data_IF_961123875163
#
_entry.id   IF_961123875163
#
_cell.length_a   1.000
_cell.length_b   1.000
_cell.length_c   1.000
_cell.angle_alpha   90.00
_cell.angle_beta   90.00
_cell.angle_gamma   90.00
#
_symmetry.space_group_name_H-M   'P 1'
#
loop_
_entity.id
_entity.type
_entity.pdbx_description
1 polymer ?
#
# COMPACT_ATOMS: atom_id res chain seq x y z
N UNK A 1 -8.55 -24.29 -3.68
CA UNK A 1 -9.82 -24.09 -4.24
C UNK A 1 -10.90 -23.36 -3.38
N UNK A 2 -11.60 -23.97 -2.28
CA UNK A 2 -12.44 -23.10 -1.65
C UNK A 2 -11.81 -22.09 -1.10
N UNK A 3 -10.47 -21.69 -1.32
CA UNK A 3 -10.14 -20.42 -0.81
C UNK A 3 -10.44 -19.48 -1.63
N UNK A 4 -10.15 -19.38 -2.54
CA UNK A 4 -11.24 -18.41 -3.78
C UNK A 4 -11.86 -18.21 -3.67
N UNK A 5 -13.10 -18.30 -2.87
CA UNK A 5 -14.42 -17.99 -2.60
C UNK A 5 -14.18 -17.59 -1.56
N UNK A 6 -13.87 -18.01 -0.57
CA UNK A 6 -13.55 -17.42 0.75
C UNK A 6 -12.44 -16.16 1.05
N UNK A 7 -11.99 -15.71 -0.60
CA UNK A 7 -11.00 -14.61 0.24
C UNK A 7 -11.92 -13.63 -0.14
N UNK A 8 -12.95 -13.50 -0.65
CA UNK A 8 -13.85 -11.86 -1.10
C UNK A 8 -14.56 -11.82 -0.15
N UNK A 9 -13.92 -11.23 1.30
CA UNK A 9 -14.32 -10.82 2.25
C UNK A 9 -14.45 -9.03 2.92
N UNK A 10 -15.41 -8.97 3.21
CA UNK A 10 -16.09 -7.42 3.69
C UNK A 10 -15.04 -7.05 4.83
N UNK A 11 -14.22 -5.63 4.77
CA UNK A 11 -13.18 -4.95 6.31
C UNK A 11 -14.24 -5.69 7.38
N UNK A 12 -15.01 -5.17 7.37
CA UNK A 12 -15.90 -5.29 8.45
C UNK A 12 -15.95 -6.40 9.04
N UNK A 13 -15.93 -7.59 8.52
CA UNK A 13 -16.00 -8.99 8.70
C UNK A 13 -14.88 -9.20 9.63
N UNK A 14 -13.65 -8.55 9.32
CA UNK A 14 -12.29 -8.95 9.82
C UNK A 14 -12.21 -8.79 11.04
N UNK A 15 -11.58 -10.02 11.54
CA UNK A 15 -10.64 -10.18 13.34
C UNK A 15 -9.88 -8.87 13.36
N UNK A 16 -9.36 -8.40 14.47
CA UNK A 16 -8.59 -7.60 14.72
C UNK A 16 -7.53 -8.23 14.51
N UNK A 17 -7.28 -9.77 14.35
CA UNK A 17 -5.79 -9.72 13.95
C UNK A 17 -5.62 -9.94 12.75
N UNK A 18 -6.82 -10.17 12.21
CA UNK A 18 -6.72 -10.12 10.74
C UNK A 18 -6.67 -9.00 9.72
N UNK A 19 -7.31 -7.91 10.86
CA UNK A 19 -7.21 -6.00 10.15
C UNK A 19 -5.20 -6.20 10.60
N UNK A 20 -4.89 -6.56 11.31
CA UNK A 20 -3.42 -5.80 11.45
C UNK A 20 -2.74 -6.60 10.24
N UNK A 21 -2.93 -8.06 10.10
CA UNK A 21 -2.57 -8.77 8.83
C UNK A 21 -2.36 -7.99 7.94
N UNK A 22 -3.78 -7.59 7.07
CA UNK A 22 -3.53 -6.38 5.98
C UNK A 22 -3.11 -5.58 6.20
N UNK A 23 -2.52 -4.94 7.12
CA UNK A 23 -2.14 -3.55 7.20
C UNK A 23 -0.81 -4.05 6.81
N UNK A 24 0.20 -5.02 7.50
CA UNK A 24 1.24 -5.55 7.64
C UNK A 24 1.32 -5.83 5.39
N UNK A 25 0.36 -6.63 5.33
CA UNK A 25 0.57 -6.74 3.94
C UNK A 25 0.41 -5.72 2.90
N UNK A 26 -0.36 -4.71 3.17
CA UNK A 26 -0.67 -3.60 2.47
C UNK A 26 0.34 -2.80 2.75
N UNK A 27 1.14 -2.47 3.64
CA UNK A 27 2.65 -1.37 3.81
C UNK A 27 3.55 -2.31 2.74
N UNK A 28 3.78 -3.69 2.68
CA UNK A 28 4.56 -4.45 2.09
C UNK A 28 4.27 -4.22 0.33
N UNK A 29 3.02 -4.47 0.33
CA UNK A 29 2.54 -3.66 -1.10
C UNK A 29 2.83 -2.74 -1.47
N UNK A 30 2.78 -1.29 -0.91
CA UNK A 30 2.69 -0.09 -1.25
C UNK A 30 4.66 0.31 -1.32
N UNK A 31 5.19 -0.33 -0.36
CA UNK A 31 6.75 -0.26 -0.34
C UNK A 31 7.33 -0.82 -2.03
N UNK A 32 7.01 -1.88 -2.49
CA UNK A 32 7.00 -2.31 -3.44
C UNK A 32 6.68 -1.37 -4.55
N UNK A 33 5.68 -0.48 -4.56
CA UNK A 33 4.97 -0.08 -5.74
C UNK A 33 5.84 1.03 -5.92
N UNK A 34 6.11 1.50 -4.53
CA UNK A 34 7.16 3.14 -4.39
C UNK A 34 8.91 2.72 -4.98
N UNK A 35 8.90 1.52 -5.01
CA UNK A 35 10.44 1.33 -5.58
C UNK A 35 9.93 0.68 -7.44
N UNK A 36 9.43 0.11 -7.29
CA UNK A 36 9.25 -0.36 -8.62
C UNK A 36 8.96 1.43 -9.44
N UNK A 37 8.63 2.62 -8.95
CA UNK A 37 8.67 3.51 -9.53
C UNK A 37 9.58 4.44 -9.20
N UNK A 38 10.47 4.31 -8.63
CA UNK A 38 12.01 4.41 -8.18
C UNK A 38 13.24 4.34 -9.07
N UNK A 39 12.59 2.83 -9.63
CA UNK A 39 13.49 2.23 -10.33
C UNK A 39 13.36 2.93 -11.93
N UNK A 40 11.74 3.31 -12.07
CA UNK A 40 11.58 3.33 -13.48
C UNK A 40 12.40 4.91 -13.79
N UNK A 41 11.96 5.62 -12.41
CA UNK A 41 12.64 7.59 -12.49
C UNK A 41 14.04 7.59 -12.45
N UNK A 42 14.87 6.44 -12.13
CA UNK A 42 15.90 6.59 -11.49
C UNK A 42 17.15 7.18 -12.84
N UNK A 43 17.20 7.25 -13.86
CA UNK A 43 17.48 7.37 -14.56
C UNK A 43 17.90 8.71 -15.25
N UNK A 44 16.26 9.54 -15.70
CA UNK A 44 15.79 10.37 -16.10
C UNK A 44 15.51 11.46 -14.95
N UNK A 45 15.32 10.99 -13.41
CA UNK A 45 14.35 11.48 -12.31
C UNK A 45 15.08 11.41 -11.43
N UNK A 46 16.55 11.51 -11.02
CA UNK A 46 16.95 11.15 -9.95
C UNK A 46 16.24 11.46 -8.72
N UNK A 47 16.15 12.54 -8.64
CA UNK A 47 15.09 13.29 -7.54
C UNK A 47 13.94 12.61 -6.80
N UNK A 48 13.36 12.56 -8.00
CA UNK A 48 11.75 12.19 -8.32
C UNK A 48 12.46 10.96 -7.71
N UNK A 49 12.93 10.10 -7.97
CA UNK A 49 13.57 8.51 -7.57
C UNK A 49 13.53 8.27 -6.44
N UNK A 50 14.55 9.78 -5.94
CA UNK A 50 14.52 9.94 -4.38
C UNK A 50 13.64 9.57 -3.60
N UNK A 51 12.05 10.00 -3.68
CA UNK A 51 11.17 10.74 -3.11
C UNK A 51 10.27 9.14 -2.96
N UNK A 52 10.75 8.45 -3.62
CA UNK A 52 9.69 7.40 -3.80
C UNK A 52 10.10 6.41 -3.41
N UNK A 53 11.82 6.32 -2.74
CA UNK A 53 12.96 5.06 -2.34
C UNK A 53 12.47 6.02 -0.84
N UNK A 54 12.29 7.01 -0.55
CA UNK A 54 12.08 7.40 0.83
C UNK A 54 10.74 7.06 1.24
N UNK A 55 9.84 7.37 0.31
CA UNK A 55 8.39 6.55 0.81
C UNK A 55 8.03 5.32 1.09
N UNK A 56 9.18 4.62 0.78
CA UNK A 56 9.38 3.08 0.28
C UNK A 56 9.89 2.42 1.93
N UNK A 57 10.87 3.86 2.28
CA UNK A 57 11.34 3.65 3.72
C UNK A 57 10.36 3.94 4.99
N UNK A 58 9.31 4.50 4.94
CA UNK A 58 8.49 5.03 5.48
C UNK A 58 7.18 3.83 5.77
N UNK A 59 7.23 3.16 4.70
CA UNK A 59 6.33 2.13 4.66
C UNK A 59 6.90 1.05 5.41
N UNK A 60 8.17 0.53 4.83
CA UNK A 60 9.14 -0.60 5.67
C UNK A 60 9.26 -0.47 7.57
N UNK A 61 8.97 0.93 7.93
CA UNK A 61 8.83 1.17 9.27
C UNK A 61 7.49 0.97 9.68
N UNK A 62 6.63 1.36 9.31
CA UNK A 62 5.18 1.09 9.62
C UNK A 62 5.06 -0.52 9.62
N UNK A 63 5.46 -0.82 8.45
CA UNK A 63 5.43 -2.79 8.65
C UNK A 63 5.73 -3.24 9.67
N UNK A 64 7.06 -2.74 10.22
CA UNK A 64 7.85 -3.28 11.42
C UNK A 64 7.49 -2.95 12.37
N UNK A 65 6.78 -1.78 12.95
CA UNK A 65 5.97 -1.52 13.54
C UNK A 65 4.84 -2.43 13.80
N UNK A 66 3.65 -2.39 12.90
CA UNK A 66 2.54 -3.65 12.96
C UNK A 66 3.12 -4.74 13.06
N UNK A 67 3.99 -5.58 12.70
CA UNK A 67 4.56 -6.43 12.89
C UNK A 67 4.81 -6.75 14.37
N UNK A 68 5.36 -5.80 15.01
CA UNK A 68 5.48 -5.74 16.30
C UNK A 68 4.06 -6.13 17.08
N UNK A 69 3.53 -4.81 17.08
CA UNK A 69 2.10 -4.63 17.73
C UNK A 69 1.54 -5.89 17.44
N UNK A 70 1.22 -6.96 16.57
CA UNK A 70 0.71 -8.41 16.39
C UNK A 70 1.50 -9.64 17.19
N UNK A 71 3.14 -9.16 16.72
CA UNK A 71 3.69 -10.41 17.66
C UNK A 71 3.83 -10.31 19.11
N UNK A 72 2.76 -9.21 19.87
CA UNK A 72 2.65 -8.93 21.14
C UNK A 72 1.49 -9.05 21.11
N UNK A 73 0.30 -9.01 20.69
CA UNK A 73 -1.19 -9.85 21.11
C UNK A 73 -1.35 -10.78 20.12
N UNK A 74 -1.29 -11.46 19.23
CA UNK A 74 -0.84 -12.90 18.45
C UNK A 74 -0.23 -13.63 18.45
N UNK A 75 0.72 -13.30 18.88
CA UNK A 75 1.94 -14.18 18.39
C UNK A 75 2.97 -13.85 17.20
N UNK A 76 3.67 -14.83 16.97
CA UNK A 76 4.64 -14.91 15.58
C UNK A 76 4.01 -15.02 13.71
N UNK A 77 2.76 -16.06 14.31
CA UNK A 77 2.05 -16.32 13.08
C UNK A 77 1.11 -15.09 12.52
N UNK A 78 1.66 -14.64 11.40
CA UNK A 78 0.18 -13.85 11.26
C UNK A 78 -0.45 -13.94 9.95
N UNK A 79 -1.68 -14.06 9.77
CA UNK A 79 -2.52 -14.58 8.41
C UNK A 79 -1.86 -13.87 7.49
N UNK A 80 -1.84 -14.71 6.33
CA UNK A 80 -2.20 -14.41 4.48
C UNK A 80 -3.62 -13.52 4.45
N UNK A 81 -3.57 -12.23 5.23
CA UNK A 81 -5.23 -11.04 4.30
C UNK A 81 -4.15 -10.19 3.81
N UNK A 82 -4.51 -10.06 2.22
CA UNK A 82 -4.13 -9.32 1.26
C UNK A 82 -5.80 -8.12 0.75
N UNK A 83 -4.73 -6.88 0.47
CA UNK A 83 -6.25 -6.38 0.44
C UNK A 83 -6.91 -6.61 -0.75
N UNK A 84 -6.60 -7.29 -2.38
CA UNK A 84 -7.32 -7.48 -3.16
C UNK A 84 -8.29 -8.48 -3.13
N UNK A 85 -8.42 -9.32 -1.88
CA UNK A 85 -9.08 -9.93 -1.49
C UNK A 85 -10.19 -9.31 -0.21
N UNK A 86 -10.04 -7.92 0.02
CA UNK A 86 -10.95 -7.34 0.96
C UNK A 86 -11.93 -6.43 0.16
N UNK A 87 -13.51 -6.29 0.38
CA UNK A 87 -13.67 -5.53 -0.28
C UNK A 87 -13.99 -4.47 1.23
N UNK A 88 -13.70 -3.26 0.86
CA UNK A 88 -14.47 -1.72 1.74
C UNK A 88 -13.37 -1.56 2.28
N UNK A 89 -12.12 -2.04 2.37
CA UNK A 89 -11.01 -1.58 2.53
C UNK A 89 -10.37 -0.33 2.31
N UNK A 90 -11.23 -0.18 1.06
CA UNK A 90 -10.52 1.72 -0.22
C UNK A 90 -11.83 1.12 -0.62
N UNK A 91 -12.68 2.38 -0.04
CA UNK A 91 -14.52 2.61 -0.05
C UNK A 91 -14.06 3.08 -1.87
N UNK A 92 -13.22 3.77 -1.95
CA UNK A 92 -12.69 3.74 -3.84
C UNK A 92 -11.97 3.97 -4.10
N UNK A 93 -11.57 3.95 -5.30
CA UNK A 93 -10.57 3.88 -6.52
C UNK A 93 -9.75 5.15 -5.67
N UNK A 94 -8.20 4.62 -5.78
CA UNK A 94 -7.33 5.45 -5.79
C UNK A 94 -7.29 6.97 -7.04
N UNK A 95 -7.61 8.28 -6.81
CA UNK A 95 -7.06 8.82 -7.99
C UNK A 95 -6.51 8.45 -8.87
N UNK A 96 -5.21 8.17 -8.70
CA UNK A 96 -3.95 7.73 -9.82
C UNK A 96 -4.63 6.47 -10.48
N UNK A 97 -5.72 5.56 -10.08
CA UNK A 97 -5.76 4.56 -10.59
C UNK A 97 -7.03 5.14 -11.97
N UNK A 98 -8.04 5.76 -11.20
CA UNK A 98 -9.42 6.15 -11.96
C UNK A 98 -9.15 6.80 -12.96
N UNK A 99 -7.82 7.46 -13.24
CA UNK A 99 -7.50 8.51 -14.58
C UNK A 99 -6.65 7.74 -15.61
N UNK A 100 -6.64 6.64 -14.96
CA UNK A 100 -5.73 5.34 -16.01
C UNK A 100 -4.18 5.94 -16.61
N UNK A 101 -3.59 6.69 -15.64
CA UNK A 101 -2.68 7.21 -15.42
C UNK A 101 -1.20 6.31 -15.12
N UNK A 102 -0.18 6.08 -16.03
CA UNK A 102 0.70 4.59 -15.54
C UNK A 102 2.14 5.66 -15.70
N UNK A 103 2.95 5.36 -14.77
CA UNK A 103 4.30 6.19 -15.00
C UNK A 103 4.90 6.40 -16.22
N UNK A 104 4.13 5.35 -17.32
CA UNK A 104 5.33 5.57 -18.88
C UNK A 104 4.13 6.98 -19.40
N UNK A 105 3.16 7.27 -18.90
CA UNK A 105 2.31 8.31 -19.47
C UNK A 105 3.01 9.43 -18.41
N UNK A 106 4.06 9.56 -17.96
CA UNK A 106 4.18 10.96 -16.92
C UNK A 106 5.61 11.05 -18.11
N UNK A 107 5.56 12.70 -18.58
CA UNK A 107 6.54 13.13 -19.23
C UNK A 107 7.55 14.23 -18.73
N UNK A 108 6.55 14.44 -17.71
CA UNK A 108 7.14 16.15 -16.68
C UNK A 108 7.22 15.24 -15.07
N UNK A 109 8.53 16.03 -14.42
CA UNK A 109 8.88 15.55 -13.26
C UNK A 109 7.42 16.55 -12.79
N UNK A 110 6.83 17.51 -12.90
CA UNK A 110 5.62 18.14 -12.17
C UNK A 110 4.61 17.53 -12.28
N UNK A 111 4.42 16.73 -13.27
CA UNK A 111 3.28 15.70 -13.53
C UNK A 111 3.60 14.09 -12.87
N UNK A 112 4.84 14.26 -12.46
CA UNK A 112 5.03 12.91 -11.38
C UNK A 112 5.02 13.59 -10.31
N UNK A 113 5.35 14.69 -9.42
CA UNK A 113 5.29 15.17 -8.39
C UNK A 113 3.71 14.85 -7.98
N UNK A 114 2.82 15.77 -9.24
CA UNK A 114 1.43 15.49 -8.88
C UNK A 114 0.82 14.12 -8.57
N UNK A 115 1.26 13.10 -9.24
CA UNK A 115 0.75 11.72 -9.09
C UNK A 115 1.46 11.32 -7.66
N UNK A 116 2.26 11.63 -7.45
CA UNK A 116 2.88 10.95 -6.37
C UNK A 116 2.30 11.84 -4.98
N UNK A 117 1.74 12.73 -5.08
CA UNK A 117 0.51 13.42 -4.25
C UNK A 117 -0.48 13.27 -4.03
N UNK A 118 -0.88 12.66 -5.28
CA UNK A 118 -2.40 12.36 -5.09
C UNK A 118 -2.41 10.86 -4.60
N UNK A 119 -1.06 10.02 -4.88
CA UNK A 119 -0.99 8.51 -4.09
C UNK A 119 -0.69 8.73 -2.55
N UNK A 120 -0.15 9.57 -1.95
CA UNK A 120 0.03 10.31 -0.72
C UNK A 120 -1.32 10.51 -0.15
N UNK A 121 -1.81 11.00 -0.71
CA UNK A 121 -3.63 11.48 -0.23
C UNK A 121 -4.18 10.22 -0.27
N UNK A 122 -4.59 9.28 -1.17
CA UNK A 122 -5.26 8.11 -0.92
C UNK A 122 -5.12 7.24 0.56
N UNK A 123 -3.25 7.11 0.23
CA UNK A 123 -3.11 6.61 1.77
C UNK A 123 -3.25 7.15 3.09
N UNK A 124 -3.43 8.44 3.25
CA UNK A 124 -3.85 9.27 4.49
C UNK A 124 -5.51 8.80 4.78
N UNK A 125 -6.33 8.18 3.31
CA UNK A 125 -7.69 8.07 3.43
C UNK A 125 -8.01 6.29 4.13
N UNK A 126 -6.38 5.83 4.28
CA UNK A 126 -7.03 4.23 4.74
C UNK A 126 -7.26 4.12 6.46
N UNK A 127 -8.20 3.82 7.09
CA UNK A 127 -8.29 3.92 8.24
C UNK A 127 -7.52 4.09 9.41
N UNK A 128 -7.09 4.78 9.94
CA UNK A 128 -6.29 5.01 11.31
C UNK A 128 -6.34 4.96 12.36
N UNK A 129 -7.33 3.73 12.64
CA UNK A 129 -7.26 2.75 13.71
C UNK A 129 -6.50 1.54 13.58
N UNK A 130 -6.33 1.40 12.76
CA UNK A 130 -5.34 -0.28 12.34
C UNK A 130 -4.33 -0.10 13.25
#
# INVERSE_FOLDING_TARGET
MLSAISSCRRFSDLTEQEVLALAISSEEDDARIYLAYADQLRGEFPQSAKVFEDMAEVEHAHRNMLIEMHRDRFGDRIPLIRREHVRGFYDRKPDWLRKNQTLDQIRTEAELMDYARAHIHERAAVPKHI
#
